data_IF_531054733260
#
_entry.id   IF_531054733260
#
_cell.length_a   1.000
_cell.length_b   1.000
_cell.length_c   1.000
_cell.angle_alpha   90.00
_cell.angle_beta   90.00
_cell.angle_gamma   90.00
#
_symmetry.space_group_name_H-M   'P 1'
#
loop_
_entity.id
_entity.type
_entity.pdbx_description
1 polymer ?
#
# COMPACT_ATOMS: atom_id res chain seq x y z
N UNK A 1 -4.61 0.51 -28.18
CA UNK A 1 -4.37 1.29 -27.29
C UNK A 1 -5.40 1.54 -25.98
N UNK A 2 -4.84 1.20 -24.77
CA UNK A 2 -5.60 1.57 -23.59
C UNK A 2 -6.43 2.69 -23.79
N UNK A 3 -7.72 2.02 -23.01
CA UNK A 3 -9.09 2.74 -23.06
C UNK A 3 -8.74 3.97 -21.92
N UNK A 4 -7.93 4.77 -21.30
CA UNK A 4 -7.28 5.58 -20.62
C UNK A 4 -6.22 6.35 -21.14
N UNK A 5 -5.75 6.11 -22.40
CA UNK A 5 -4.60 6.38 -22.28
C UNK A 5 -4.56 8.57 -22.81
N UNK A 6 -5.94 8.79 -22.94
CA UNK A 6 -6.21 10.11 -22.68
C UNK A 6 -6.49 11.14 -21.61
N UNK A 7 -7.19 9.72 -20.83
CA UNK A 7 -7.04 10.32 -18.99
C UNK A 7 -6.38 11.75 -18.68
N UNK A 8 -5.27 11.78 -18.44
CA UNK A 8 -4.31 12.60 -17.85
C UNK A 8 -4.59 13.93 -18.69
N UNK A 9 -4.98 13.72 -19.74
CA UNK A 9 -5.11 15.13 -21.02
C UNK A 9 -6.47 15.76 -21.09
N UNK A 10 -7.31 14.20 -20.76
CA UNK A 10 -8.58 14.98 -20.50
C UNK A 10 -9.08 15.62 -19.19
N UNK A 11 -8.37 15.44 -17.65
CA UNK A 11 -8.89 16.04 -16.49
C UNK A 11 -7.70 17.24 -16.69
N UNK A 12 -6.56 17.75 -17.60
CA UNK A 12 -6.00 19.14 -17.24
C UNK A 12 -7.16 19.79 -18.68
N UNK A 13 -7.49 19.25 -19.49
CA UNK A 13 -8.60 19.72 -20.54
C UNK A 13 -10.03 20.16 -19.62
N UNK A 14 -10.32 19.28 -18.73
CA UNK A 14 -11.79 19.76 -17.61
C UNK A 14 -11.12 20.84 -16.70
N UNK A 15 -9.80 20.94 -16.37
CA UNK A 15 -9.64 23.15 -15.58
C UNK A 15 -9.71 23.56 -16.13
N UNK A 16 -9.14 23.23 -17.78
CA UNK A 16 -9.07 24.42 -18.96
C UNK A 16 -10.23 25.38 -19.10
N UNK A 17 -11.22 24.25 -19.65
CA UNK A 17 -12.53 24.69 -19.58
C UNK A 17 -13.81 25.18 -19.05
N UNK A 18 -12.98 24.97 -17.82
CA UNK A 18 -13.72 25.54 -16.71
C UNK A 18 -15.17 24.89 -15.62
N UNK A 19 -15.40 23.61 -16.54
CA UNK A 19 -16.27 22.11 -16.33
C UNK A 19 -16.74 21.92 -15.20
N UNK A 20 -17.50 22.21 -14.07
CA UNK A 20 -17.57 21.83 -13.30
C UNK A 20 -18.67 20.46 -13.07
N UNK A 21 -18.28 20.19 -11.96
CA UNK A 21 -18.75 18.55 -11.59
C UNK A 21 -20.36 18.50 -11.90
N UNK A 22 -21.27 17.65 -11.99
CA UNK A 22 -22.24 17.52 -12.16
C UNK A 22 -22.81 17.75 -10.79
N UNK A 23 -24.07 18.22 -10.44
CA UNK A 23 -24.62 18.16 -8.92
C UNK A 23 -24.78 16.78 -8.09
N UNK A 24 -25.30 16.03 -9.02
CA UNK A 24 -25.53 14.27 -8.57
C UNK A 24 -24.01 13.30 -8.14
N UNK A 25 -23.41 13.59 -9.65
CA UNK A 25 -21.54 13.38 -8.76
C UNK A 25 -20.99 14.46 -7.60
N UNK A 26 -21.53 15.55 -7.72
CA UNK A 26 -21.25 16.43 -6.53
C UNK A 26 -21.26 15.45 -5.23
N UNK A 27 -23.03 15.57 -5.28
CA UNK A 27 -23.09 15.22 -4.19
C UNK A 27 -22.81 14.04 -3.02
N UNK A 28 -22.32 13.13 -4.49
CA UNK A 28 -22.10 11.41 -3.77
C UNK A 28 -20.77 11.78 -3.46
N UNK A 29 -19.83 12.94 -3.74
CA UNK A 29 -18.18 12.41 -3.43
C UNK A 29 -18.72 13.04 -2.08
N UNK A 30 -19.44 14.60 -1.91
CA UNK A 30 -19.23 14.95 -0.31
C UNK A 30 -19.80 13.87 0.51
N UNK A 31 -20.91 13.15 -0.06
CA UNK A 31 -21.05 12.03 1.16
C UNK A 31 -20.07 10.44 1.36
N UNK A 32 -19.60 10.19 -0.09
CA UNK A 32 -18.33 9.78 0.02
C UNK A 32 -16.84 10.04 1.17
N UNK A 33 -16.79 11.48 1.04
CA UNK A 33 -15.35 11.74 1.65
C UNK A 33 -16.37 12.26 3.45
N UNK A 34 -17.76 11.91 3.57
CA UNK A 34 -17.81 12.52 5.11
C UNK A 34 -17.87 10.92 5.62
N UNK A 35 -18.41 9.88 5.00
CA UNK A 35 -18.33 8.26 5.16
C UNK A 35 -17.46 8.04 5.44
N UNK A 36 -15.61 8.04 5.10
CA UNK A 36 -14.68 7.87 4.70
C UNK A 36 -13.88 8.62 6.42
N UNK A 37 -14.04 9.77 6.64
CA UNK A 37 -13.47 10.77 7.78
C UNK A 37 -14.29 10.31 8.92
N UNK A 38 -15.53 9.64 8.71
CA UNK A 38 -15.96 8.92 10.41
C UNK A 38 -15.47 7.71 10.77
N UNK A 39 -15.42 6.96 9.26
CA UNK A 39 -14.75 5.57 9.69
C UNK A 39 -13.19 5.83 9.98
N UNK A 40 -12.56 6.77 9.63
CA UNK A 40 -11.09 6.70 10.02
C UNK A 40 -11.44 7.09 12.16
N UNK A 41 -12.07 7.04 12.26
CA UNK A 41 -12.33 7.39 13.65
C UNK A 41 -13.16 6.14 14.33
N UNK A 42 -13.12 4.98 13.49
CA UNK A 42 -13.58 3.33 14.14
C UNK A 42 -12.95 3.10 15.01
N UNK A 43 -12.85 2.14 16.02
CA UNK A 43 -11.89 1.20 16.57
C UNK A 43 -11.50 0.13 15.13
N UNK A 44 -10.67 -0.02 15.45
CA UNK A 44 -9.95 -0.97 14.36
C UNK A 44 -10.60 -2.44 14.72
N UNK A 45 -11.76 -2.87 14.13
CA UNK A 45 -11.87 -4.24 14.48
C UNK A 45 -10.74 -5.05 14.15
N UNK A 46 -10.25 -5.47 15.23
CA UNK A 46 -9.17 -6.52 15.25
C UNK A 46 -9.77 -7.80 14.77
N UNK A 47 -9.93 -8.10 13.13
CA UNK A 47 -10.35 -9.30 12.84
C UNK A 47 -9.02 -10.88 12.64
N UNK A 48 -9.37 -11.39 13.39
CA UNK A 48 -8.24 -12.67 13.73
C UNK A 48 -8.43 -13.01 12.04
N UNK A 49 -7.04 -13.16 11.78
CA UNK A 49 -7.43 -13.80 10.37
C UNK A 49 -7.74 -13.10 8.99
N UNK A 50 -7.61 -11.54 8.74
CA UNK A 50 -7.76 -10.85 7.94
C UNK A 50 -6.95 -10.34 6.94
N UNK A 51 -6.48 -12.01 6.12
CA UNK A 51 -6.63 -11.43 4.59
C UNK A 51 -7.17 -10.78 3.59
N UNK A 52 -6.92 -9.85 2.99
CA UNK A 52 -7.81 -9.51 1.91
C UNK A 52 -7.09 -9.51 1.00
N UNK A 53 -7.64 -8.62 -0.25
CA UNK A 53 -6.85 -8.24 -1.32
C UNK A 53 -6.21 -7.31 -1.54
N UNK A 54 -6.13 -6.44 -0.64
CA UNK A 54 -5.03 -5.55 -0.61
C UNK A 54 -3.79 -5.64 0.71
N UNK A 55 -3.80 -7.09 1.13
CA UNK A 55 -2.56 -7.63 1.69
C UNK A 55 -2.12 -8.70 1.33
N UNK A 56 -2.99 -10.01 0.37
CA UNK A 56 -2.73 -10.59 0.40
C UNK A 56 -1.16 -11.34 -0.92
N UNK A 57 -0.62 -10.16 -1.28
CA UNK A 57 0.47 -10.18 -1.71
C UNK A 57 2.03 -9.67 -1.58
N UNK A 58 1.59 -9.37 0.18
CA UNK A 58 2.50 -8.68 1.16
C UNK A 58 3.36 -10.27 1.06
N UNK A 59 4.61 -9.97 1.71
CA UNK A 59 5.57 -11.36 2.35
C UNK A 59 5.14 -12.18 3.17
N UNK A 60 5.23 -13.42 3.14
CA UNK A 60 4.49 -14.67 4.02
C UNK A 60 5.07 -14.96 5.17
N UNK A 61 6.20 -13.97 5.47
CA UNK A 61 6.20 -13.87 7.50
C UNK A 61 5.24 -12.69 7.82
N UNK A 62 5.21 -11.69 7.13
CA UNK A 62 4.37 -10.37 7.23
C UNK A 62 3.12 -11.11 7.45
N UNK A 63 2.39 -11.73 6.23
CA UNK A 63 1.23 -12.00 6.73
C UNK A 63 1.00 -13.79 8.05
N UNK A 64 1.96 -14.36 8.01
CA UNK A 64 2.03 -15.00 9.35
C UNK A 64 1.89 -14.05 10.71
N UNK A 65 3.08 -13.28 10.93
CA UNK A 65 2.45 -12.32 11.68
C UNK A 65 1.19 -11.98 12.06
N UNK A 66 0.80 -11.60 11.19
CA UNK A 66 -0.52 -10.57 11.03
C UNK A 66 -1.78 -11.32 11.43
N UNK A 67 -1.47 -12.49 11.05
CA UNK A 67 -2.39 -13.69 11.04
C UNK A 67 -2.48 -14.34 12.56
N UNK A 68 -1.17 -14.23 13.34
CA UNK A 68 -1.09 -15.54 14.19
C UNK A 68 -0.56 -14.95 15.74
N UNK A 69 -0.23 -13.21 15.44
CA UNK A 69 0.37 -12.78 16.52
C UNK A 69 -0.41 -11.08 16.37
N UNK A 70 -1.11 -10.48 15.93
CA UNK A 70 -1.84 -9.92 15.43
C UNK A 70 -1.74 -8.48 16.61
N UNK A 71 -1.29 -8.80 18.04
CA UNK A 71 -1.41 -8.19 19.34
C UNK A 71 0.59 -7.24 19.32
N UNK A 72 1.15 -8.39 18.61
CA UNK A 72 2.25 -7.73 18.02
C UNK A 72 3.08 -6.97 17.42
N UNK A 73 1.86 -6.20 16.27
CA UNK A 73 1.62 -5.03 15.71
C UNK A 73 2.19 -3.76 16.01
N UNK A 74 2.69 -3.23 15.24
CA UNK A 74 3.51 -1.66 16.28
C UNK A 74 1.89 -0.72 16.19
N UNK A 75 1.41 0.19 16.56
CA UNK A 75 0.50 0.96 16.79
C UNK A 75 0.37 1.87 15.55
N UNK A 76 -0.49 2.37 14.59
CA UNK A 76 -0.34 3.31 13.79
C UNK A 76 -0.19 4.33 14.08
N UNK A 77 1.04 4.74 13.95
CA UNK A 77 1.41 6.71 14.40
C UNK A 77 0.04 7.46 13.54
N UNK A 78 0.29 8.85 14.61
CA UNK A 78 -0.89 9.71 13.53
C UNK A 78 -0.33 9.81 11.97
N UNK A 79 0.85 10.43 12.05
CA UNK A 79 1.49 10.84 10.69
C UNK A 79 0.69 9.34 9.55
N UNK A 80 0.98 8.44 10.23
CA UNK A 80 0.37 7.60 8.80
C UNK A 80 -0.67 6.60 8.92
N UNK A 81 -1.86 6.75 9.57
CA UNK A 81 -3.19 7.11 9.83
C UNK A 81 -3.79 8.43 8.66
N UNK A 82 -3.38 9.57 9.06
CA UNK A 82 -3.13 10.78 8.56
C UNK A 82 -3.12 10.44 6.42
N UNK A 83 -2.10 9.87 6.54
CA UNK A 83 -1.68 9.67 5.31
C UNK A 83 -2.18 7.58 4.45
N UNK A 84 -3.35 7.41 5.59
CA UNK A 84 -4.46 6.54 4.60
C UNK A 84 -5.43 7.50 4.68
N UNK A 85 -6.38 8.31 5.60
CA UNK A 85 -6.86 9.38 5.23
C UNK A 85 -7.19 10.00 3.58
N UNK A 86 -5.80 10.75 3.95
CA UNK A 86 -5.67 10.76 1.95
C UNK A 86 -5.55 9.99 1.45
N UNK A 87 -5.43 8.74 1.58
CA UNK A 87 -5.35 7.75 0.46
C UNK A 87 -6.89 7.95 -0.11
N UNK A 88 -7.74 7.74 0.79
CA UNK A 88 -9.56 7.80 0.73
C UNK A 88 -10.08 9.00 0.03
N UNK A 89 -9.34 10.27 0.64
CA UNK A 89 -9.86 11.44 -0.15
C UNK A 89 -9.90 11.75 -1.47
N UNK A 90 -8.24 11.07 -1.93
CA UNK A 90 -8.00 11.91 -3.40
C UNK A 90 -8.44 10.71 -3.97
N UNK A 91 -8.40 9.39 -3.63
CA UNK A 91 -9.34 8.11 -4.24
C UNK A 91 -10.74 9.00 -5.22
N UNK A 92 -11.76 9.28 -3.81
CA UNK A 92 -13.15 9.90 -4.27
C UNK A 92 -12.84 11.17 -4.67
N UNK A 93 -11.92 11.81 -4.79
CA UNK A 93 -11.80 13.27 -6.03
C UNK A 93 -11.16 12.95 -6.78
N UNK A 94 -10.60 11.55 -7.20
CA UNK A 94 -10.20 10.97 -8.59
C UNK A 94 -11.21 10.91 -9.28
N UNK A 95 -12.19 9.88 -8.89
CA UNK A 95 -13.31 9.52 -8.89
C UNK A 95 -14.39 10.38 -9.87
N UNK A 96 -14.36 11.63 -8.78
CA UNK A 96 -15.40 12.84 -8.96
C UNK A 96 -14.82 13.18 -10.56
N UNK A 97 -13.24 14.12 -10.76
CA UNK A 97 -12.91 14.62 -11.76
C UNK A 97 -12.91 13.67 -13.21
N UNK A 98 -12.77 12.47 -12.56
CA UNK A 98 -12.72 11.25 -14.35
C UNK A 98 -14.30 11.31 -14.50
N UNK A 99 -15.17 11.64 -13.71
CA UNK A 99 -16.54 11.64 -13.90
C UNK A 99 -16.81 12.70 -15.02
N UNK A 100 -16.23 13.79 -14.14
CA UNK A 100 -16.79 15.45 -14.89
C UNK A 100 -15.74 15.53 -16.34
N UNK A 101 -14.70 14.65 -16.37
CA UNK A 101 -14.09 14.52 -17.94
C UNK A 101 -14.84 13.37 -18.82
N UNK A 102 -15.89 12.63 -18.36
CA UNK A 102 -16.90 12.31 -19.02
C UNK A 102 -17.03 10.61 -19.23
N UNK A 103 -16.01 10.06 -18.46
CA UNK A 103 -15.62 8.95 -18.47
C UNK A 103 -16.54 8.05 -17.65
N UNK A 104 -16.78 6.92 -17.98
CA UNK A 104 -17.99 5.89 -17.48
C UNK A 104 -17.28 5.52 -16.39
N UNK A 105 -17.75 5.93 -15.19
CA UNK A 105 -17.47 5.47 -13.96
C UNK A 105 -18.35 4.47 -13.58
N UNK A 106 -17.83 2.36 -13.15
CA UNK A 106 -18.87 1.62 -12.67
C UNK A 106 -17.97 0.59 -11.45
N UNK A 107 -19.05 0.04 -11.27
CA UNK A 107 -18.80 -1.13 -9.87
C UNK A 107 -17.66 0.22 -8.71
N UNK A 108 -18.00 0.83 -8.39
CA UNK A 108 -17.30 1.72 -7.09
C UNK A 108 -17.46 0.94 -6.16
N UNK A 109 -16.36 0.78 -5.48
CA UNK A 109 -16.27 -0.34 -3.97
C UNK A 109 -16.66 -1.43 -4.35
N UNK A 110 -17.28 -2.11 -4.86
CA UNK A 110 -17.96 -3.87 -5.30
C UNK A 110 -16.80 -4.71 -4.91
N UNK A 111 -17.48 -5.17 -3.82
CA UNK A 111 -17.11 -6.47 -3.46
C UNK A 111 -16.78 -7.59 -4.12
N UNK A 112 -15.65 -8.40 -4.21
CA UNK A 112 -15.35 -9.46 -5.15
C UNK A 112 -14.07 -10.41 -3.63
N UNK A 113 -14.76 -11.56 -3.93
CA UNK A 113 -14.60 -12.90 -3.31
C UNK A 113 -13.67 -13.69 -3.62
N UNK A 114 -12.71 -13.96 -3.53
CA UNK A 114 -11.89 -15.65 -3.96
C UNK A 114 -11.79 -16.51 -2.93
N UNK A 115 -12.04 -17.65 -3.02
CA UNK A 115 -11.83 -18.58 -1.96
C UNK A 115 -11.58 -18.16 -0.49
N UNK A 116 -13.18 -17.79 -0.16
CA UNK A 116 -13.28 -16.98 0.99
C UNK A 116 -12.12 -15.36 2.03
N UNK A 117 -11.52 -14.85 0.57
CA UNK A 117 -10.60 -13.79 0.59
C UNK A 117 -11.32 -12.38 0.08
N UNK A 118 -11.76 -11.64 0.84
CA UNK A 118 -12.72 -10.76 0.41
C UNK A 118 -11.90 -9.40 -0.13
N UNK A 119 -12.02 -8.38 -0.87
CA UNK A 119 -11.68 -7.41 -1.62
C UNK A 119 -12.86 -6.27 -2.19
N UNK A 120 -12.27 -5.10 -1.90
CA UNK A 120 -13.37 -4.13 -2.50
C UNK A 120 -12.51 -3.09 -4.02
N UNK A 121 -12.95 -3.60 -4.73
CA UNK A 121 -12.27 -3.27 -5.83
C UNK A 121 -12.58 -1.04 -6.46
N UNK A 122 -11.59 0.03 -6.46
CA UNK A 122 -12.12 1.22 -6.44
C UNK A 122 -12.95 1.17 -7.23
N UNK A 123 -12.81 0.96 -8.91
CA UNK A 123 -14.11 1.01 -9.71
C UNK A 123 -13.57 0.79 -11.16
N UNK A 124 -14.41 0.07 -12.02
CA UNK A 124 -14.10 0.20 -13.22
C UNK A 124 -14.75 1.37 -14.22
N UNK A 125 -13.37 1.74 -15.29
CA UNK A 125 -13.67 2.89 -15.65
C UNK A 125 -13.17 2.97 -17.15
N UNK A 126 -14.36 3.22 -18.11
CA UNK A 126 -14.66 2.59 -19.25
C UNK A 126 -14.47 0.95 -19.97
N UNK A 127 -14.48 0.61 -18.40
CA UNK A 127 -14.85 -0.92 -18.35
C UNK A 127 -13.03 -1.81 -18.36
N UNK A 128 -12.15 -0.46 -17.95
CA UNK A 128 -10.90 -1.13 -17.50
C UNK A 128 -11.38 -1.27 -15.78
N UNK A 129 -10.86 -1.86 -15.07
CA UNK A 129 -10.40 -2.68 -13.42
C UNK A 129 -9.48 -1.77 -13.19
N UNK A 130 -9.73 -0.43 -12.50
CA UNK A 130 -8.45 0.37 -11.53
C UNK A 130 -8.46 -0.01 -10.48
N UNK A 131 -7.39 0.49 -9.86
CA UNK A 131 -7.09 0.09 -8.70
C UNK A 131 -5.82 1.97 -8.02
N UNK A 132 -6.80 3.19 -7.48
CA UNK A 132 -5.84 4.46 -7.42
C UNK A 132 -5.10 4.13 -6.04
N UNK A 133 -4.20 4.87 -6.62
CA UNK A 133 -2.70 4.90 -5.31
C UNK A 133 -2.19 6.26 -5.43
N UNK A 134 -2.02 6.60 -3.96
CA UNK A 134 -1.67 7.63 -3.88
C UNK A 134 -0.28 7.81 -3.49
N UNK A 135 1.06 7.92 -3.72
CA UNK A 135 2.44 7.66 -3.67
C UNK A 135 3.09 8.78 -3.75
N UNK A 136 4.17 8.37 -2.57
CA UNK A 136 5.28 9.51 -2.19
C UNK A 136 6.22 10.05 -3.79
N UNK A 137 7.23 10.41 -4.38
CA UNK A 137 7.70 11.30 -5.51
C UNK A 137 8.64 9.41 -5.82
N UNK A 138 9.35 8.96 -4.66
CA UNK A 138 9.80 7.29 -4.95
C UNK A 138 8.64 6.39 -5.31
N UNK A 139 7.85 6.04 -5.27
CA UNK A 139 6.91 5.40 -4.74
C UNK A 139 6.20 5.82 -6.36
N UNK A 140 5.86 6.84 -6.60
CA UNK A 140 5.16 7.34 -8.17
C UNK A 140 6.48 6.85 -9.45
N UNK A 141 7.47 7.61 -9.22
CA UNK A 141 8.67 6.93 -9.98
C UNK A 141 8.26 5.22 -10.82
N UNK A 142 8.43 4.51 -9.58
CA UNK A 142 8.21 3.13 -9.93
C UNK A 142 7.08 2.52 -11.18
N UNK A 143 5.69 3.12 -10.87
CA UNK A 143 4.37 2.99 -11.63
C UNK A 143 5.58 3.60 -12.91
N UNK A 144 5.51 4.98 -12.64
CA UNK A 144 6.01 5.38 -14.55
C UNK A 144 7.09 4.66 -15.12
N UNK A 145 8.18 4.56 -14.70
CA UNK A 145 9.17 3.45 -14.65
C UNK A 145 9.03 1.95 -14.68
N UNK A 146 7.43 1.30 -14.84
CA UNK A 146 7.31 0.30 -14.27
C UNK A 146 8.17 -0.68 -13.89
N UNK A 147 8.73 -0.74 -12.89
CA UNK A 147 9.70 -1.15 -11.82
C UNK A 147 8.90 -1.53 -10.53
N UNK A 148 7.73 -1.15 -10.50
CA UNK A 148 6.40 -2.01 -9.54
C UNK A 148 6.50 -3.06 -9.79
N UNK A 149 6.78 -3.77 -10.99
CA UNK A 149 6.86 -5.26 -11.29
C UNK A 149 7.80 -5.93 -10.96
N UNK A 150 8.92 -5.83 -10.68
CA UNK A 150 10.24 -5.99 -9.78
C UNK A 150 10.27 -6.02 -8.29
N UNK A 151 9.85 -4.73 -7.90
CA UNK A 151 10.05 -4.55 -6.61
C UNK A 151 8.55 -3.83 -5.41
N UNK A 152 7.53 -4.60 -5.74
CA UNK A 152 6.38 -4.27 -5.33
C UNK A 152 6.12 -4.99 -3.45
N UNK A 153 6.75 -4.53 -2.48
CA UNK A 153 6.71 -4.95 -1.16
C UNK A 153 5.15 -4.72 -0.50
N UNK A 154 4.19 -4.40 -1.05
CA UNK A 154 3.20 -3.94 -0.99
C UNK A 154 1.99 -5.00 -1.13
N UNK A 155 2.02 -5.61 -2.61
CA UNK A 155 1.46 -6.48 -3.22
C UNK A 155 0.74 -5.73 -3.99
N UNK A 156 0.77 -4.78 -4.53
CA UNK A 156 -0.18 -4.12 -5.20
C UNK A 156 -0.46 -4.90 -6.67
N UNK A 157 0.22 -5.57 -7.53
CA UNK A 157 0.45 -6.49 -8.62
C UNK A 157 -1.03 -7.76 -8.31
N UNK A 158 -0.34 -8.57 -7.14
CA UNK A 158 -1.47 -9.46 -6.07
C UNK A 158 -2.83 -9.01 -6.01
N UNK A 159 -2.94 -7.84 -5.45
CA UNK A 159 -4.54 -6.94 -5.51
C UNK A 159 -5.36 -6.77 -6.65
N UNK A 160 -4.61 -6.26 -7.59
CA UNK A 160 -5.33 -5.62 -8.83
C UNK A 160 -5.55 -6.97 -9.53
N UNK A 161 -4.90 -7.94 -9.77
CA UNK A 161 -4.83 -9.52 -9.96
C UNK A 161 -6.13 -10.19 -9.61
N UNK A 162 -6.23 -9.87 -8.55
CA UNK A 162 -7.11 -10.45 -7.89
C UNK A 162 -8.69 -10.03 -8.28
N UNK A 163 -8.61 -8.19 -8.49
CA UNK A 163 -9.71 -7.72 -9.00
C UNK A 163 -10.17 -7.88 -10.27
N UNK A 164 -8.99 -8.11 -11.44
CA UNK A 164 -9.24 -8.37 -12.35
C UNK A 164 -9.04 -9.95 -13.16
N UNK A 165 -10.78 -10.25 -13.97
CA UNK A 165 -10.97 -11.20 -14.89
C UNK A 165 -9.66 -11.40 -15.70
N UNK A 166 -9.61 -12.39 -16.55
CA UNK A 166 -8.36 -13.08 -17.26
C UNK A 166 -8.40 -11.63 -18.60
N UNK A 167 -9.59 -11.70 -19.18
CA UNK A 167 -9.65 -10.78 -20.42
C UNK A 167 -10.38 -9.47 -19.79
N UNK A 168 -10.06 -9.05 -18.85
CA UNK A 168 -10.25 -8.07 -18.68
C UNK A 168 -9.19 -7.04 -18.63
N UNK A 169 -9.35 -5.87 -18.89
CA UNK A 169 -7.81 -4.81 -18.86
C UNK A 169 -7.84 -3.89 -17.97
N UNK A 170 -6.50 -4.39 -17.07
CA UNK A 170 -6.49 -3.38 -15.86
C UNK A 170 -5.71 -2.39 -15.46
N UNK A 171 -5.24 -1.30 -14.96
CA UNK A 171 -4.67 0.09 -14.58
C UNK A 171 -4.50 0.24 -13.65
N UNK A 172 -3.44 1.27 -12.70
CA UNK A 172 -3.26 1.82 -11.79
C UNK A 172 -3.66 2.87 -12.40
N UNK A 173 -4.37 3.91 -11.60
CA UNK A 173 -4.48 5.58 -11.10
C UNK A 173 -3.73 5.88 -10.33
N UNK A 174 -2.28 6.72 -10.41
CA UNK A 174 -1.29 7.08 -9.26
C UNK A 174 -1.38 8.43 -9.36
N UNK A 175 -1.55 8.91 -8.11
CA UNK A 175 -1.38 10.45 -8.16
C UNK A 175 0.03 10.70 -7.18
N UNK A 176 0.53 11.07 -7.44
CA UNK A 176 2.07 11.87 -6.62
C UNK A 176 1.62 12.79 -5.94
N UNK A 177 1.28 12.42 -4.64
CA UNK A 177 0.95 13.12 -3.36
C UNK A 177 2.05 14.53 -3.04
N UNK A 178 3.02 14.76 -3.84
CA UNK A 178 4.08 15.90 -3.60
C UNK A 178 3.67 16.57 -4.73
N UNK A 179 3.32 15.93 -5.83
CA UNK A 179 3.43 17.03 -6.80
C UNK A 179 2.38 17.56 -8.16
N UNK A 180 1.08 16.58 -7.34
CA UNK A 180 0.00 16.27 -7.77
C UNK A 180 -0.22 15.70 -9.43
N UNK A 181 0.78 15.08 -9.74
CA UNK A 181 1.15 14.27 -10.78
C UNK A 181 0.39 13.62 -11.19
N UNK A 182 -0.56 12.79 -12.10
CA UNK A 182 -1.43 11.92 -12.32
C UNK A 182 -0.83 10.83 -13.51
N UNK A 183 -0.58 9.65 -13.28
CA UNK A 183 0.04 8.65 -14.13
C UNK A 183 -1.15 7.58 -14.24
N UNK A 184 -1.23 7.00 -15.53
CA UNK A 184 -2.09 5.67 -15.13
C UNK A 184 -1.17 4.46 -16.08
N UNK A 185 -0.76 3.74 -15.28
CA UNK A 185 0.09 2.36 -15.21
C UNK A 185 -0.18 1.26 -15.59
N UNK A 186 -0.94 0.66 -16.91
CA UNK A 186 -1.24 0.05 -17.37
C UNK A 186 -0.90 -1.52 -17.40
N UNK A 187 -1.91 -2.77 -17.07
CA UNK A 187 -1.14 -3.65 -16.04
C UNK A 187 -1.50 -5.05 -17.30
N UNK A 188 -0.49 -5.12 -18.23
CA UNK A 188 -1.03 -6.44 -18.71
C UNK A 188 -1.06 -7.67 -18.39
N UNK A 189 -1.79 -8.97 -19.04
CA UNK A 189 -2.47 -10.01 -18.29
C UNK A 189 -0.87 -11.09 -17.81
N UNK A 190 0.06 -10.47 -18.94
CA UNK A 190 1.46 -11.12 -18.67
C UNK A 190 1.95 -10.88 -17.55
N UNK A 191 1.65 -9.73 -16.50
CA UNK A 191 2.22 -9.23 -15.45
C UNK A 191 1.43 -9.46 -14.30
N UNK A 192 -0.28 -9.45 -14.71
CA UNK A 192 -0.47 -10.11 -13.35
C UNK A 192 -0.23 -11.63 -13.20
N UNK A 193 -0.62 -11.94 -11.76
CA UNK A 193 -0.18 -13.12 -11.17
C UNK A 193 -1.67 -14.02 -11.02
N UNK A 194 -1.17 -15.26 -10.85
CA UNK A 194 -2.64 -16.12 -10.74
C UNK A 194 -2.86 -15.76 -9.07
N UNK A 195 -4.01 -15.21 -9.18
CA UNK A 195 -4.40 -14.64 -7.42
C UNK A 195 -4.81 -16.38 -6.71
N UNK A 196 -5.62 -17.01 -7.39
CA UNK A 196 -6.10 -17.94 -6.84
C UNK A 196 -5.06 -19.20 -6.12
N UNK A 197 -4.37 -19.28 -7.11
CA UNK A 197 -2.72 -19.72 -6.47
C UNK A 197 -1.91 -19.26 -5.34
N UNK A 198 -1.73 -17.67 -5.48
CA UNK A 198 -1.14 -17.23 -4.56
C UNK A 198 -2.21 -16.97 -2.96
N UNK A 199 -3.34 -17.01 -2.99
CA UNK A 199 -4.50 -17.17 -1.74
C UNK A 199 -4.06 -18.95 -1.77
N UNK A 200 -3.66 -20.22 -2.07
CA UNK A 200 -3.79 -21.22 -2.10
C UNK A 200 -2.04 -21.51 -1.00
N UNK A 201 -1.43 -20.52 -1.34
CA UNK A 201 0.04 -20.48 -0.67
C UNK A 201 -0.09 -19.15 0.25
N UNK A 202 -0.57 -18.75 0.50
CA UNK A 202 -0.77 -17.85 1.70
C UNK A 202 -1.63 -18.62 2.64
N UNK A 203 -2.14 -19.43 2.33
CA UNK A 203 -3.13 -20.32 3.51
C UNK A 203 -2.47 -21.40 3.51
N UNK A 204 -1.20 -21.98 2.85
CA UNK A 204 -0.60 -22.89 3.24
C UNK A 204 0.34 -22.36 4.49
N UNK A 205 0.82 -21.19 4.21
CA UNK A 205 1.82 -20.34 5.57
C UNK A 205 0.86 -20.33 6.49
N UNK A 206 0.03 -19.88 6.23
CA UNK A 206 -0.47 -19.64 7.91
C UNK A 206 -1.23 -20.72 8.62
N UNK A 207 -1.10 -22.11 8.20
CA UNK A 207 -1.47 -23.45 8.64
C UNK A 207 0.05 -23.46 9.40
N UNK A 208 1.36 -23.40 9.15
CA UNK A 208 2.65 -23.43 10.30
C UNK A 208 2.78 -22.25 11.15
N UNK A 209 2.84 -23.31 12.28
CA UNK A 209 2.92 -23.03 14.12
C UNK A 209 4.30 -22.07 13.94
N UNK A 210 5.35 -22.13 12.78
CA UNK A 210 6.62 -21.01 12.83
C UNK A 210 6.52 -19.97 11.75
N UNK A 211 6.93 -19.39 12.08
CA UNK A 211 7.39 -18.31 10.90
C UNK A 211 8.08 -18.42 9.79
N UNK A 212 7.77 -18.16 8.95
CA UNK A 212 8.81 -18.21 7.67
C UNK A 212 10.06 -17.46 7.88
N UNK A 213 10.81 -17.65 7.14
CA UNK A 213 12.53 -16.72 6.55
C UNK A 213 11.81 -15.57 6.61
N UNK A 214 13.19 -14.83 7.09
CA UNK A 214 12.86 -13.72 6.82
C UNK A 214 12.53 -12.91 5.72
N UNK A 215 11.76 -12.01 5.30
CA UNK A 215 11.48 -11.50 4.11
C UNK A 215 12.46 -10.65 2.94
N UNK A 216 13.26 -10.21 3.80
CA UNK A 216 14.13 -9.39 3.41
C UNK A 216 15.49 -9.88 4.46
N UNK A 217 16.76 -9.51 3.65
CA UNK A 217 17.62 -9.29 4.37
C UNK A 217 18.42 -7.73 4.70
N UNK A 218 18.84 -7.72 5.80
CA UNK A 218 19.64 -6.68 6.19
C UNK A 218 20.07 -5.58 5.38
N UNK A 219 20.76 -4.48 5.10
CA UNK A 219 21.37 -3.44 4.19
C UNK A 219 22.71 -3.19 4.75
N UNK A 220 23.78 -2.83 4.02
CA UNK A 220 24.48 -2.03 4.60
C UNK A 220 24.09 -0.37 4.63
N UNK A 221 24.30 0.15 5.90
CA UNK A 221 24.74 1.64 6.07
C UNK A 221 25.74 2.23 5.59
N UNK A 222 25.97 2.14 4.20
CA UNK A 222 26.64 3.09 3.64
C UNK A 222 28.19 2.60 4.16
N UNK A 223 29.35 3.28 4.74
CA UNK A 223 30.71 2.13 4.54
C UNK A 223 31.19 1.99 6.40
N UNK A 224 30.07 2.49 7.20
CA UNK A 224 30.44 2.52 8.80
C UNK A 224 30.38 1.23 9.38
N UNK A 225 30.33 -0.17 8.49
CA UNK A 225 29.99 -1.29 9.16
C UNK A 225 28.75 -1.71 9.43
N UNK A 226 28.04 -0.38 9.66
CA UNK A 226 26.33 -0.88 9.87
C UNK A 226 25.59 -1.15 9.41
N UNK A 227 24.27 -2.57 9.68
CA UNK A 227 23.40 -2.34 9.40
C UNK A 227 22.22 -2.59 9.55
N UNK A 228 21.20 -2.20 8.72
CA UNK A 228 20.05 -1.25 8.48
C UNK A 228 18.98 -2.42 8.01
N UNK A 229 17.76 -2.46 8.39
CA UNK A 229 16.56 -2.88 8.00
C UNK A 229 16.33 -2.32 6.36
N UNK A 230 16.06 -3.30 5.42
CA UNK A 230 15.78 -3.16 4.15
C UNK A 230 14.52 -2.11 4.11
N UNK A 231 14.18 -1.49 3.19
CA UNK A 231 12.51 -0.80 3.02
C UNK A 231 11.41 -1.35 3.16
N UNK A 232 11.56 -2.75 2.44
CA UNK A 232 10.13 -3.78 3.12
C UNK A 232 9.66 -3.55 4.57
N UNK A 233 10.86 -4.45 5.07
CA UNK A 233 11.07 -4.25 6.73
C UNK A 233 10.97 -2.96 7.11
N UNK A 234 11.24 -1.48 6.61
CA UNK A 234 11.09 -0.46 7.69
C UNK A 234 9.84 -0.18 7.90
N UNK A 235 9.27 -0.42 7.25
CA UNK A 235 7.35 -0.29 6.95
C UNK A 235 6.55 -1.65 7.51
N UNK A 236 6.92 -2.44 7.92
CA UNK A 236 6.60 -3.51 8.22
C UNK A 236 5.61 -3.34 9.76
N UNK A 237 5.22 -3.43 10.14
CA UNK A 237 4.50 -3.23 11.49
C UNK A 237 4.96 -3.99 12.61
N UNK A 238 5.54 -5.38 12.19
CA UNK A 238 6.20 -6.46 12.75
C UNK A 238 7.74 -6.48 12.49
N UNK A 239 8.11 -5.05 12.48
CA UNK A 239 9.66 -5.33 12.40
C UNK A 239 10.33 -5.51 13.38
N UNK A 240 9.08 -4.97 14.67
CA UNK A 240 9.99 -5.28 15.95
C UNK A 240 10.26 -5.94 16.56
N UNK A 241 9.40 -6.98 16.59
CA UNK A 241 8.98 -8.69 17.09
C UNK A 241 10.25 -9.50 16.03
N UNK A 242 10.21 -9.50 14.75
CA UNK A 242 10.55 -9.79 13.26
C UNK A 242 12.22 -10.12 13.79
N UNK A 243 12.41 -8.73 14.35
CA UNK A 243 14.26 -8.21 14.64
C UNK A 243 14.70 -8.55 16.07
N UNK A 244 13.76 -9.23 16.77
CA UNK A 244 13.70 -9.00 18.48
C UNK A 244 15.20 -9.48 18.82
N UNK A 245 16.11 -10.71 17.81
CA UNK A 245 17.58 -10.98 17.45
C UNK A 245 18.53 -10.23 17.24
N UNK A 246 18.04 -9.12 16.94
CA UNK A 246 19.12 -8.01 16.30
C UNK A 246 20.09 -7.37 17.51
N UNK A 247 21.53 -7.21 17.42
CA UNK A 247 22.07 -6.20 17.93
C UNK A 247 22.26 -7.62 19.26
N UNK A 248 22.92 -8.58 19.04
CA UNK A 248 23.18 -9.70 19.95
C UNK A 248 21.47 -10.00 20.89
N UNK A 249 20.84 -9.45 21.09
CA UNK A 249 19.61 -9.86 21.37
C UNK A 249 19.44 -9.05 22.00
N UNK A 250 19.58 -8.05 21.99
CA UNK A 250 19.29 -6.64 22.10
C UNK A 250 17.70 -5.74 21.23
N UNK A 251 17.81 -6.41 19.97
CA UNK A 251 16.67 -5.93 19.27
C UNK A 251 17.01 -4.67 18.33
N UNK A 252 16.01 -4.43 17.97
CA UNK A 252 16.26 -3.30 17.02
C UNK A 252 17.01 -2.30 17.65
N UNK A 253 17.79 -0.95 17.11
CA UNK A 253 18.29 0.00 17.53
C UNK A 253 17.44 0.79 16.45
N UNK A 254 17.04 2.42 16.67
CA UNK A 254 16.30 3.27 16.26
C UNK A 254 16.79 4.65 16.38
N UNK A 255 17.48 5.70 15.22
CA UNK A 255 17.93 6.98 15.42
C UNK A 255 16.97 7.73 14.23
N UNK A 256 17.09 8.46 15.11
CA UNK A 256 16.35 10.03 14.32
C UNK A 256 17.39 11.21 13.55
N UNK A 257 16.98 10.17 12.00
CA UNK A 257 18.28 11.60 10.90
C UNK A 257 16.52 12.37 10.47
N UNK A 258 17.49 13.49 9.74
CA UNK A 258 16.13 14.49 9.04
C UNK A 258 15.28 14.22 8.36
N UNK A 259 15.61 13.31 7.81
CA UNK A 259 14.91 12.24 6.73
C UNK A 259 13.77 11.14 6.81
N UNK A 260 13.95 11.07 8.51
CA UNK A 260 12.89 9.73 8.88
C UNK A 260 13.99 9.28 10.13
N UNK A 261 13.44 8.41 10.51
CA UNK A 261 14.11 7.43 11.46
C UNK A 261 14.39 6.10 10.94
N UNK A 262 15.48 5.56 11.04
CA UNK A 262 16.13 4.42 10.72
C UNK A 262 16.58 3.37 11.88
N UNK A 263 16.15 1.84 11.26
CA UNK A 263 16.51 0.88 12.36
C UNK A 263 17.55 0.20 12.05
N UNK A 264 18.28 -0.02 12.82
CA UNK A 264 19.57 -1.00 12.64
C UNK A 264 19.18 -1.96 13.09
N UNK A 265 19.86 -3.37 12.47
CA UNK A 265 20.12 -4.50 13.28
C UNK A 265 21.52 -5.04 13.76
N UNK A 266 22.56 -4.08 13.51
CA UNK A 266 24.00 -4.57 13.96
C UNK A 266 24.32 -2.77 14.10
N UNK A 267 25.19 -2.55 15.08
CA UNK A 267 25.66 -1.05 14.96
C UNK A 267 26.86 -1.18 15.26
N UNK A 268 27.86 -1.46 14.85
CA UNK A 268 29.26 -1.68 14.36
C UNK A 268 30.15 -0.03 15.25
N UNK A 269 29.75 1.04 14.57
CA UNK A 269 30.07 2.21 15.19
C UNK A 269 28.50 3.05 15.42
N UNK A 270 28.74 3.65 16.37
CA UNK A 270 27.30 4.77 16.63
C UNK A 270 27.59 5.79 15.52
N UNK A 271 26.23 6.41 15.10
CA UNK A 271 26.01 7.54 14.73
C UNK A 271 26.39 8.90 14.98
N UNK A 272 26.19 9.63 14.64
CA UNK A 272 27.47 10.80 14.91
C UNK A 272 26.17 11.39 16.23
N UNK A 273 26.76 11.95 17.12
CA UNK A 273 26.78 12.15 18.83
C UNK A 273 25.01 13.30 18.32
N UNK A 274 24.86 13.73 17.39
CA UNK A 274 23.84 14.57 17.26
C UNK A 274 22.96 14.23 17.04
N UNK A 275 22.91 12.76 15.91
CA UNK A 275 21.71 12.16 15.60
C UNK A 275 21.06 11.04 17.07
N UNK A 276 19.94 11.68 17.31
CA UNK A 276 19.23 11.37 18.48
C UNK A 276 19.12 9.68 18.51
N UNK A 277 18.93 8.67 19.52
CA UNK A 277 18.81 7.41 19.82
C UNK A 277 17.35 7.28 20.46
N UNK A 278 16.49 6.92 19.58
CA UNK A 278 15.18 6.59 19.83
C UNK A 278 14.70 5.00 20.85
N UNK A 279 13.89 5.34 21.78
CA UNK A 279 13.52 3.74 22.11
C UNK A 279 12.87 3.11 21.26
N UNK A 280 13.19 2.01 21.16
CA UNK A 280 12.17 1.14 20.40
C UNK A 280 11.26 0.25 21.37
N UNK A 281 9.95 0.67 21.55
CA UNK A 281 8.78 0.12 22.30
C UNK A 281 8.74 -1.49 21.44
N UNK A 282 8.68 -2.27 22.40
CA UNK A 282 8.54 -3.76 22.60
C UNK A 282 7.22 -3.81 22.91
N UNK A 283 6.05 -4.58 22.55
CA UNK A 283 4.73 -4.79 23.43
C UNK A 283 5.35 -6.25 24.20
N UNK A 284 4.74 -5.74 25.40
CA UNK A 284 5.34 -6.43 26.24
C UNK A 284 4.26 -7.42 26.57
N UNK A 285 4.73 -8.77 26.60
CA UNK A 285 3.72 -9.88 26.74
C UNK A 285 2.86 -10.13 27.68
#
# INVERSE_FOLDING_TARGET
>A
MSKLHNLVSDLHTLFLDCQPPKEADMQKFLKDISDSIYQSFEPRKSSKNSIRFSNVGRPARQLWYASKMPEMAEELHLPTRIKFLYGHLIEHLLLLLIKSAGYKVTDEQSKKEVDGIVGHMDAKINGVVVDIKTASQHGYDKFVKGTIFEDDPFGYIAQISGYADEDEEAAFIVLNKVTGQVHVADIHSMERINFKERVKDVKKVLKSDTPPDRCYADIPDGKSGNRKLAAGCAYCDFKVECWKDANDGVGLRKFKYANGSRFFTHVAKRPHPDIEEEEVTYVSQ
#
